data_IF_974805493512
#
_entry.id   IF_974805493512
#
_cell.length_a   1.000
_cell.length_b   1.000
_cell.length_c   1.000
_cell.angle_alpha   90.00
_cell.angle_beta   90.00
_cell.angle_gamma   90.00
#
_symmetry.space_group_name_H-M   'P 1'
#
loop_
_entity.id
_entity.type
_entity.pdbx_description
1 polymer ?
#
# COMPACT_ATOMS: atom_id res chain seq x y z
N UNK A 1 -1.47 13.54 19.13
CA UNK A 1 -1.23 14.27 17.84
C UNK A 1 -0.16 14.65 18.33
N UNK A 2 1.40 14.93 18.33
CA UNK A 2 2.62 15.78 18.28
C UNK A 2 2.43 17.21 17.17
N UNK A 3 2.26 17.82 17.37
CA UNK A 3 2.38 19.43 16.55
C UNK A 3 3.68 19.17 16.94
N UNK A 4 4.39 19.23 15.33
CA UNK A 4 5.55 20.02 15.35
C UNK A 4 5.72 21.08 14.89
N UNK A 5 6.91 21.91 15.80
CA UNK A 5 6.90 23.13 16.15
C UNK A 5 7.44 23.92 14.60
N UNK A 6 8.38 22.89 13.83
CA UNK A 6 9.00 24.07 13.13
C UNK A 6 8.07 24.17 11.97
N UNK A 7 7.99 25.03 11.15
CA UNK A 7 6.78 25.37 9.75
C UNK A 7 7.75 24.79 8.51
N UNK A 8 9.10 25.13 8.20
CA UNK A 8 9.42 24.87 7.14
C UNK A 8 9.64 23.24 7.17
N UNK A 9 9.84 23.20 5.83
CA UNK A 9 9.94 21.45 5.50
C UNK A 9 11.55 20.56 6.19
N UNK A 10 12.35 21.65 5.86
CA UNK A 10 13.76 20.68 6.38
C UNK A 10 13.81 20.78 7.79
N UNK A 11 13.55 22.21 8.61
CA UNK A 11 13.49 22.19 10.03
C UNK A 11 12.46 20.88 10.61
N UNK A 12 11.55 20.81 9.69
CA UNK A 12 10.78 19.85 10.40
C UNK A 12 11.21 17.92 10.44
N UNK A 13 12.04 18.02 9.64
CA UNK A 13 13.18 16.33 9.59
C UNK A 13 13.58 16.44 10.38
N UNK A 14 14.42 17.55 10.77
CA UNK A 14 15.41 18.10 11.88
C UNK A 14 14.76 17.92 13.01
N UNK A 15 13.78 18.30 13.54
CA UNK A 15 12.40 18.21 14.69
C UNK A 15 12.70 17.35 14.91
N UNK A 16 12.23 16.22 13.79
CA UNK A 16 11.42 14.90 14.16
C UNK A 16 12.66 14.09 14.54
N UNK A 17 13.90 13.89 14.12
CA UNK A 17 15.42 13.35 14.41
C UNK A 17 15.35 13.99 15.79
N UNK A 18 15.44 15.29 16.56
CA UNK A 18 15.25 15.48 18.06
C UNK A 18 14.35 15.36 18.49
N UNK A 19 13.36 14.47 18.31
CA UNK A 19 12.53 13.74 18.99
C UNK A 19 12.80 12.37 19.14
N UNK A 20 13.35 11.85 18.29
CA UNK A 20 14.07 9.91 18.56
C UNK A 20 15.20 10.50 19.15
N UNK A 21 15.03 9.48 20.17
CA UNK A 21 16.36 9.19 21.47
C UNK A 21 17.34 8.78 20.41
N UNK A 22 18.95 9.72 20.82
CA UNK A 22 20.04 9.00 20.28
C UNK A 22 20.19 7.56 19.83
N UNK A 23 20.77 7.20 18.71
CA UNK A 23 20.41 5.75 18.69
C UNK A 23 19.28 4.46 18.30
N UNK A 24 18.26 5.80 18.78
CA UNK A 24 16.68 4.99 17.91
C UNK A 24 16.69 4.26 16.82
N UNK A 25 16.68 3.02 16.38
CA UNK A 25 16.13 2.46 15.55
C UNK A 25 14.89 2.51 15.64
N UNK A 26 13.95 2.89 14.85
CA UNK A 26 12.71 2.64 14.89
C UNK A 26 12.35 0.89 14.31
N UNK A 27 11.17 0.04 14.96
CA UNK A 27 11.16 -0.98 14.94
C UNK A 27 10.70 -1.29 13.29
N UNK A 28 11.23 -2.49 12.80
CA UNK A 28 10.45 -2.88 11.45
C UNK A 28 9.47 -3.33 11.44
N UNK A 29 8.67 -3.47 12.23
CA UNK A 29 7.14 -3.59 12.20
C UNK A 29 6.48 -2.25 13.37
N UNK A 30 5.40 -2.28 13.14
CA UNK A 30 4.71 -1.17 13.76
C UNK A 30 3.90 -0.12 12.60
N UNK A 31 2.91 0.57 12.43
CA UNK A 31 1.92 1.79 12.11
C UNK A 31 2.87 2.64 11.48
N UNK A 32 3.83 2.65 10.74
CA UNK A 32 5.08 4.12 10.86
C UNK A 32 4.35 4.62 9.41
N UNK A 33 3.56 5.54 9.26
CA UNK A 33 3.06 6.09 8.39
C UNK A 33 3.74 7.48 7.88
N UNK A 34 5.13 7.30 6.77
CA UNK A 34 5.46 8.51 6.17
C UNK A 34 4.24 9.40 6.29
N UNK A 35 4.84 10.41 6.88
CA UNK A 35 3.58 11.68 6.71
C UNK A 35 4.00 12.38 5.14
N UNK A 36 2.42 13.22 4.79
CA UNK A 36 2.53 13.35 3.26
C UNK A 36 3.53 14.50 3.16
N UNK A 37 4.00 15.59 4.06
CA UNK A 37 5.13 15.69 3.90
C UNK A 37 6.86 15.40 3.51
N UNK A 38 6.88 13.89 4.31
CA UNK A 38 8.36 13.32 4.06
C UNK A 38 7.87 12.75 2.74
N UNK A 39 7.24 11.88 2.49
CA UNK A 39 7.18 11.13 1.06
C UNK A 39 7.01 12.40 -0.02
N UNK A 40 6.48 13.10 0.28
CA UNK A 40 6.33 14.36 -1.15
C UNK A 40 7.78 14.87 -1.29
N UNK A 41 8.43 14.83 -0.14
CA UNK A 41 9.96 15.40 -0.56
C UNK A 41 10.65 14.05 -1.01
N UNK A 42 10.44 12.60 -0.91
CA UNK A 42 11.26 12.05 -1.63
C UNK A 42 11.03 12.07 -3.15
N UNK A 43 10.66 13.11 -4.21
CA UNK A 43 10.52 13.01 -5.63
C UNK A 43 9.71 11.92 -6.09
N UNK A 44 10.38 11.05 -6.68
CA UNK A 44 9.92 10.23 -7.50
C UNK A 44 8.55 9.14 -7.21
N UNK A 45 7.83 8.20 -7.48
CA UNK A 45 7.17 7.30 -6.96
C UNK A 45 8.27 5.99 -6.92
N UNK A 46 9.17 5.93 -7.95
CA UNK A 46 10.01 4.68 -7.56
C UNK A 46 10.98 4.80 -6.33
N UNK A 47 11.46 5.81 -6.29
CA UNK A 47 11.94 6.32 -4.60
C UNK A 47 11.16 6.11 -3.63
N UNK A 48 9.96 6.34 -3.36
CA UNK A 48 9.17 5.83 -2.31
C UNK A 48 8.91 4.62 -2.15
N UNK A 49 8.43 3.85 -3.78
CA UNK A 49 8.71 1.95 -3.37
C UNK A 49 9.93 1.56 -2.90
N UNK A 50 11.11 1.89 -3.65
CA UNK A 50 12.09 1.86 -2.89
C UNK A 50 12.31 2.20 -1.37
N UNK A 51 11.89 3.18 -0.86
CA UNK A 51 12.01 3.01 0.69
C UNK A 51 11.20 2.32 1.34
N UNK A 52 10.03 1.91 1.05
CA UNK A 52 8.78 0.75 1.61
C UNK A 52 9.40 -0.75 1.56
N UNK A 53 9.96 -1.04 -0.03
CA UNK A 53 10.76 -2.15 0.01
C UNK A 53 11.86 -2.50 1.26
N UNK A 54 12.51 -1.44 1.14
CA UNK A 54 13.57 -1.20 2.26
C UNK A 54 13.50 -1.23 3.73
N UNK A 55 12.52 -0.38 3.84
CA UNK A 55 11.92 -0.79 5.18
C UNK A 55 10.98 -2.00 5.92
N UNK A 56 10.42 -2.60 4.50
CA UNK A 56 9.95 -3.39 4.77
C UNK A 56 10.41 -4.93 4.89
N UNK A 57 12.23 -4.82 4.52
CA UNK A 57 13.58 -5.99 4.64
C UNK A 57 12.94 -6.61 3.12
N UNK A 58 12.10 -6.71 2.44
CA UNK A 58 12.34 -7.10 1.02
C UNK A 58 12.88 -6.70 0.48
N UNK A 59 14.43 -6.72 0.25
CA UNK A 59 15.29 -6.12 -0.59
C UNK A 59 15.87 -7.44 -1.70
N UNK A 60 15.46 -8.41 -1.88
CA UNK A 60 15.34 -9.66 -2.06
C UNK A 60 14.50 -9.64 -3.68
N UNK A 61 13.71 -8.39 -3.51
CA UNK A 61 12.18 -8.06 -4.48
C UNK A 61 12.79 -7.27 -5.17
N UNK A 62 14.16 -6.29 -5.11
CA UNK A 62 14.21 -5.41 -5.12
C UNK A 62 14.73 -4.75 -6.93
N UNK A 63 15.10 -5.72 -7.14
CA UNK A 63 15.47 -6.37 -8.42
C UNK A 63 14.50 -6.58 -9.69
N UNK A 64 13.61 -7.58 -8.99
CA UNK A 64 12.60 -7.57 -9.62
C UNK A 64 11.12 -6.17 -9.22
N UNK A 65 11.24 -5.65 -8.08
CA UNK A 65 10.74 -4.17 -8.47
C UNK A 65 11.05 -3.10 -9.55
N UNK A 66 12.01 -3.29 -9.28
CA UNK A 66 12.80 -2.24 -9.74
C UNK A 66 12.38 -2.51 -11.69
N UNK A 67 12.66 -3.70 -12.86
CA UNK A 67 11.94 -4.09 -13.53
C UNK A 67 10.57 -3.89 -13.74
N UNK A 68 9.77 -4.27 -13.21
CA UNK A 68 8.23 -3.89 -13.02
C UNK A 68 7.98 -2.58 -13.15
N UNK A 69 8.53 -1.65 -12.56
CA UNK A 69 8.30 -0.18 -11.84
C UNK A 69 9.28 0.44 -13.01
N UNK A 70 10.21 0.12 -14.20
CA UNK A 70 10.52 0.85 -14.93
C UNK A 70 9.95 0.79 -16.31
N UNK A 71 9.14 0.37 -16.52
CA UNK A 71 7.98 0.04 -17.69
C UNK A 71 6.86 1.37 -17.74
N UNK A 72 7.29 2.43 -18.68
CA UNK A 72 6.75 4.33 -18.58
C UNK A 72 5.21 3.56 -18.90
N UNK A 73 4.91 3.01 -19.54
CA UNK A 73 3.52 2.75 -20.48
C UNK A 73 2.32 2.02 -19.61
N UNK A 74 2.66 1.60 -18.20
CA UNK A 74 1.34 1.10 -17.10
C UNK A 74 0.92 1.80 -16.31
N UNK A 75 -0.30 2.02 -16.15
CA UNK A 75 -0.66 2.70 -14.77
C UNK A 75 0.17 2.05 -13.76
N UNK A 76 0.89 2.81 -13.55
CA UNK A 76 2.10 2.76 -12.20
C UNK A 76 1.33 1.88 -11.01
N UNK A 77 0.15 3.13 -10.23
CA UNK A 77 -0.43 2.63 -9.10
C UNK A 77 -1.67 1.32 -9.29
N UNK A 78 -2.59 1.58 -10.25
CA UNK A 78 -3.99 0.85 -10.74
C UNK A 78 -3.75 -0.20 -11.15
N UNK A 79 -4.42 -1.39 -11.15
CA UNK A 79 -4.62 -2.34 -12.32
C UNK A 79 -5.08 -1.80 -13.32
N UNK A 80 -6.10 -1.25 -13.56
CA UNK A 80 -6.40 -0.78 -15.09
C UNK A 80 -7.69 0.93 -14.41
N UNK A 81 -8.22 1.54 -15.53
CA UNK A 81 -9.15 2.44 -14.99
C UNK A 81 -9.97 2.40 -14.52
N UNK A 82 -10.71 1.05 -14.57
CA UNK A 82 -11.79 0.67 -13.66
C UNK A 82 -11.37 0.45 -12.37
N UNK A 83 -10.37 0.09 -11.92
CA UNK A 83 -9.91 0.14 -10.59
C UNK A 83 -9.90 0.98 -10.33
N UNK A 84 -9.14 1.67 -10.99
CA UNK A 84 -9.23 3.17 -10.75
C UNK A 84 -10.58 3.78 -10.23
N UNK A 85 -11.36 3.92 -10.75
CA UNK A 85 -12.58 4.88 -10.83
C UNK A 85 -13.42 3.93 -9.62
N UNK A 86 -13.50 2.56 -9.46
CA UNK A 86 -14.07 2.08 -8.18
C UNK A 86 -14.01 2.56 -6.96
N UNK A 87 -11.97 2.27 -6.74
CA UNK A 87 -11.51 2.71 -5.70
C UNK A 87 -11.93 4.32 -5.17
N UNK A 88 -11.69 5.14 -6.53
CA UNK A 88 -12.37 6.81 -6.05
C UNK A 88 -13.37 6.53 -5.53
N UNK A 89 -14.63 6.05 -6.18
CA UNK A 89 -16.00 5.80 -5.73
C UNK A 89 -16.29 5.72 -4.24
N UNK A 90 -15.23 4.34 -3.56
CA UNK A 90 -14.91 3.98 -2.63
C UNK A 90 -14.16 4.96 -1.39
N UNK A 91 -13.31 5.74 -2.02
CA UNK A 91 -12.97 7.03 -1.14
C UNK A 91 -13.86 7.94 -0.94
N UNK A 92 -14.80 8.55 -2.10
CA UNK A 92 -15.96 9.56 -1.52
C UNK A 92 -17.23 8.90 -1.14
N UNK A 93 -17.39 7.54 -1.41
CA UNK A 93 -18.42 7.09 -0.18
C UNK A 93 -18.69 7.08 1.12
N UNK A 94 -19.41 6.45 2.24
CA UNK A 94 -20.06 6.16 3.09
C UNK A 94 -18.32 6.16 3.99
N UNK A 95 -17.14 5.16 2.95
CA UNK A 95 -16.17 4.90 4.09
C UNK A 95 -15.03 5.55 4.21
N UNK A 96 -15.29 7.06 2.91
CA UNK A 96 -14.45 7.71 3.10
C UNK A 96 -13.60 8.13 4.65
N UNK A 97 -13.91 8.38 5.43
CA UNK A 97 -13.10 8.47 6.70
C UNK A 97 -12.39 7.17 7.25
N UNK A 98 -12.90 6.07 7.20
CA UNK A 98 -12.28 4.92 7.50
C UNK A 98 -11.12 4.92 6.65
N UNK A 99 -10.92 4.59 5.23
CA UNK A 99 -10.04 4.77 4.21
C UNK A 99 -8.93 6.34 4.14
N UNK A 100 -9.50 7.12 4.92
CA UNK A 100 -8.14 8.40 5.13
C UNK A 100 -7.66 8.26 6.16
N UNK A 101 -8.28 7.64 7.37
CA UNK A 101 -7.31 7.45 8.31
C UNK A 101 -6.84 6.04 9.22
N UNK A 102 -6.90 4.88 8.34
CA UNK A 102 -7.01 3.65 8.51
C UNK A 102 -6.00 2.94 7.20
N UNK A 103 -4.78 3.49 7.18
CA UNK A 103 -3.77 3.04 5.76
C UNK A 103 -4.19 1.40 5.69
N UNK A 104 -4.07 0.42 6.80
CA UNK A 104 -4.26 -0.68 6.49
C UNK A 104 -5.85 -0.84 6.15
N UNK A 105 -6.36 -0.29 6.06
CA UNK A 105 -8.17 -0.66 5.51
C UNK A 105 -7.78 -0.20 4.17
N UNK A 106 -7.60 0.82 3.76
CA UNK A 106 -7.14 1.69 2.48
C UNK A 106 -6.45 0.51 1.25
N UNK A 107 -5.09 0.05 1.94
CA UNK A 107 -4.69 -0.75 1.27
C UNK A 107 -5.36 -2.37 1.07
N UNK A 108 -6.34 -2.69 2.16
CA UNK A 108 -6.71 -4.31 1.64
C UNK A 108 -7.90 -3.73 0.91
N UNK A 109 -8.51 -2.93 0.95
CA UNK A 109 -9.24 -2.39 -0.21
C UNK A 109 -9.21 -2.05 -1.46
N UNK A 110 -8.21 -1.66 -1.33
CA UNK A 110 -7.41 -1.23 -2.70
C UNK A 110 -6.74 -3.22 -3.23
N UNK A 111 -6.17 -3.69 -2.46
CA UNK A 111 -5.96 -4.77 -2.92
C UNK A 111 -7.50 -6.17 -3.70
N UNK A 112 -8.37 -5.69 -3.04
CA UNK A 112 -9.56 -6.09 -2.82
C UNK A 112 -10.66 -5.75 -4.05
N UNK A 113 -10.10 -4.76 -4.10
CA UNK A 113 -11.00 -3.84 -5.57
C UNK A 113 -9.79 -4.39 -6.93
N UNK A 114 -8.96 -4.56 -6.68
CA UNK A 114 -8.15 -4.98 -8.14
C UNK A 114 -9.08 -5.86 -8.99
N UNK A 115 -9.94 -6.78 -8.39
CA UNK A 115 -10.64 -7.76 -9.32
C UNK A 115 -11.83 -7.87 -9.05
N UNK A 116 -13.12 -7.43 -9.72
CA UNK A 116 -14.41 -7.39 -10.07
C UNK A 116 -15.74 -8.59 -8.95
N UNK A 117 -14.72 -9.66 -9.96
CA UNK A 117 -15.35 -11.28 -9.18
C UNK A 117 -14.55 -11.05 -7.57
N UNK A 118 -13.58 -11.20 -6.94
CA UNK A 118 -13.29 -10.69 -6.23
C UNK A 118 -14.46 -9.96 -4.97
N UNK A 119 -14.57 -8.72 -5.59
CA UNK A 119 -15.14 -7.50 -5.37
C UNK A 119 -16.51 -7.76 -4.75
N UNK A 120 -17.15 -8.54 -5.60
CA UNK A 120 -18.65 -9.08 -5.41
C UNK A 120 -18.27 -9.83 -4.39
N UNK A 121 -17.70 -10.80 -3.98
CA UNK A 121 -17.42 -11.84 -2.64
C UNK A 121 -17.61 -11.56 -2.16
N UNK A 122 -16.62 -10.30 -1.77
CA UNK A 122 -15.64 -9.79 -0.61
C UNK A 122 -16.63 -8.39 0.02
N UNK A 123 -17.36 -7.63 -0.72
CA UNK A 123 -17.96 -6.28 -0.48
C UNK A 123 -18.96 -6.24 0.51
N UNK A 124 -19.63 -7.09 0.80
CA UNK A 124 -20.51 -7.43 1.91
C UNK A 124 -19.91 -7.73 3.07
N UNK A 125 -18.76 -8.04 3.30
CA UNK A 125 -17.92 -8.19 4.81
C UNK A 125 -17.02 -6.68 4.64
N UNK A 126 -16.80 -5.97 3.96
CA UNK A 126 -15.96 -4.81 4.27
C UNK A 126 -16.93 -3.66 4.75
N UNK A 127 -16.57 -3.19 5.59
CA UNK A 127 -18.24 -2.20 6.75
C UNK A 127 -17.23 -1.49 7.43
N UNK A 128 -17.71 -0.13 7.42
CA UNK A 128 -17.03 1.08 8.06
C UNK A 128 -16.12 1.01 9.30
N UNK A 129 -17.05 0.10 10.33
CA UNK A 129 -15.91 -0.47 11.31
C UNK A 129 -14.53 -1.71 10.87
N UNK A 130 -14.79 -2.29 9.31
CA UNK A 130 -13.32 -3.12 9.37
C UNK A 130 -13.69 -4.11 8.72
N UNK A 131 -12.79 -4.32 8.11
CA UNK A 131 -12.76 -6.14 7.57
C UNK A 131 -13.34 -7.29 7.98
N UNK A 132 -14.04 -8.17 8.02
CA UNK A 132 -14.24 -9.47 8.58
C UNK A 132 -13.82 -10.43 7.27
N UNK A 133 -12.70 -10.65 7.50
CA UNK A 133 -12.02 -11.98 6.17
C UNK A 133 -12.47 -13.28 6.76
N UNK A 134 -12.69 -13.67 8.07
CA UNK A 134 -13.19 -15.01 8.26
C UNK A 134 -14.39 -15.54 8.23
N UNK A 135 -15.67 -14.34 7.80
CA UNK A 135 -16.42 -14.68 7.14
C UNK A 135 -16.69 -14.83 5.45
N UNK A 136 -15.75 -14.72 4.63
CA UNK A 136 -15.62 -14.79 3.60
C UNK A 136 -15.29 -16.09 2.83
N UNK A 137 -16.36 -16.67 2.18
CA UNK A 137 -15.38 -18.01 1.43
C UNK A 137 -15.23 -17.80 0.25
N UNK A 138 -13.97 -18.41 -0.28
CA UNK A 138 -12.89 -18.32 -1.55
C UNK A 138 -13.89 -19.17 -2.32
N UNK A 139 -14.65 -19.76 -2.60
CA UNK A 139 -15.20 -21.20 -3.18
C UNK A 139 -15.16 -20.42 -4.94
N UNK A 140 -14.27 -20.96 -5.62
CA UNK A 140 -14.23 -21.22 -7.04
C UNK A 140 -13.51 -19.88 -7.06
N UNK A 141 -11.96 -20.04 -6.71
CA UNK A 141 -11.42 -18.07 -7.19
C UNK A 141 -10.39 -18.63 -7.85
N UNK A 142 -9.67 -18.02 -8.90
CA UNK A 142 -8.51 -18.20 -9.13
C UNK A 142 -7.37 -17.77 -8.62
N UNK A 143 -6.47 -18.18 -8.80
CA UNK A 143 -5.28 -18.11 -7.96
C UNK A 143 -4.33 -16.58 -7.91
N UNK A 144 -4.69 -16.13 -9.05
CA UNK A 144 -4.97 -14.28 -9.15
C UNK A 144 -5.60 -13.70 -7.95
N UNK A 145 -7.09 -14.15 -7.67
CA UNK A 145 -7.92 -13.91 -6.80
C UNK A 145 -7.68 -14.44 -5.34
N UNK A 146 -7.11 -15.49 -5.23
CA UNK A 146 -6.56 -16.13 -3.84
C UNK A 146 -5.65 -15.07 -3.30
N UNK A 147 -3.96 -15.12 -4.31
CA UNK A 147 -3.50 -14.19 -3.69
C UNK A 147 -3.31 -12.92 -3.34
N UNK A 148 -4.42 -11.85 -3.95
CA UNK A 148 -4.87 -10.49 -4.08
C UNK A 148 -5.52 -10.80 -2.46
N UNK A 149 -6.33 -11.71 -1.63
CA UNK A 149 -7.10 -11.71 -0.60
C UNK A 149 -6.25 -12.18 0.18
N UNK A 150 -5.33 -12.99 0.57
CA UNK A 150 -4.35 -13.56 1.37
C UNK A 150 -3.51 -12.02 1.77
N UNK A 151 -3.13 -11.28 0.35
CA UNK A 151 -2.12 -10.20 0.34
C UNK A 151 -3.10 -8.68 1.12
N UNK A 152 -4.26 -8.87 0.89
CA UNK A 152 -5.12 -8.09 1.63
C UNK A 152 -5.61 -8.40 3.42
N UNK A 153 -5.59 -9.59 3.23
CA UNK A 153 -5.66 -9.90 4.37
C UNK A 153 -4.57 -9.81 5.77
N UNK A 154 -3.25 -9.98 5.00
CA UNK A 154 -1.68 -9.61 5.44
C UNK A 154 -1.87 -8.22 5.56
N UNK A 155 -2.09 -7.18 4.84
CA UNK A 155 -1.67 -6.01 4.81
C UNK A 155 -2.74 -4.77 6.11
N UNK A 156 -3.90 -5.75 5.85
CA UNK A 156 -5.01 -5.18 6.86
C UNK A 156 -4.58 -5.60 8.38
N UNK A 157 -4.28 -7.12 9.09
CA UNK A 157 -3.46 -7.19 10.06
C UNK A 157 -2.38 -6.82 10.13
N UNK A 158 -1.50 -5.96 9.36
CA UNK A 158 0.20 -5.71 9.75
C UNK A 158 0.65 -7.29 10.00
N UNK A 159 0.34 -8.35 9.94
CA UNK A 159 0.74 -9.42 9.77
C UNK A 159 1.55 -10.08 8.15
N UNK A 160 3.04 -10.54 8.82
CA UNK A 160 3.76 -11.06 7.51
C UNK A 160 3.05 -12.62 6.99
N UNK A 161 2.23 -12.94 7.12
CA UNK A 161 1.71 -14.49 6.49
C UNK A 161 2.00 -14.45 4.80
N UNK A 162 2.46 -13.31 4.03
CA UNK A 162 3.04 -13.59 2.55
C UNK A 162 4.02 -14.21 3.05
N UNK A 163 4.67 -15.53 2.13
CA UNK A 163 6.09 -15.47 2.38
C UNK A 163 6.47 -15.33 1.58
N UNK A 164 7.88 -14.62 2.29
CA UNK A 164 8.99 -13.87 1.47
C UNK A 164 9.50 -14.56 -0.08
N UNK A 165 9.33 -16.22 0.53
CA UNK A 165 9.30 -17.27 -0.50
C UNK A 165 8.47 -17.12 -1.89
N UNK A 166 7.38 -16.74 -1.36
CA UNK A 166 6.10 -16.92 -2.55
C UNK A 166 5.74 -15.35 -3.51
N UNK A 167 7.21 -14.09 -2.54
CA UNK A 167 6.61 -12.88 -3.46
C UNK A 167 8.10 -12.93 -4.36
N UNK A 168 8.83 -13.93 -4.33
CA UNK A 168 10.24 -13.91 -5.34
C UNK A 168 9.58 -15.12 -6.36
N UNK A 169 9.08 -15.65 -6.46
CA UNK A 169 8.52 -16.61 -7.31
C UNK A 169 7.57 -16.25 -8.55
N UNK A 170 7.82 -17.00 -9.53
CA UNK A 170 7.27 -15.54 -11.06
C UNK A 170 6.42 -16.72 -11.23
N UNK A 171 6.75 -17.76 -11.40
CA UNK A 171 5.67 -18.44 -11.61
C UNK A 171 4.30 -18.54 -10.67
N UNK A 172 4.60 -18.35 -9.45
CA UNK A 172 3.37 -18.43 -8.27
C UNK A 172 2.54 -17.16 -8.63
N UNK A 173 3.48 -15.73 -8.54
CA UNK A 173 3.48 -14.15 -8.54
C UNK A 173 3.39 -13.60 -9.79
N UNK A 174 2.14 -13.25 -10.68
CA UNK A 174 2.57 -12.66 -11.64
C UNK A 174 3.51 -11.22 -11.41
N UNK A 175 3.95 -10.65 -12.36
CA UNK A 175 4.43 -9.31 -12.20
C UNK A 175 3.41 -8.50 -11.75
N UNK A 176 1.90 -8.14 -12.72
CA UNK A 176 1.32 -7.26 -12.39
C UNK A 176 0.61 -7.75 -10.77
N UNK A 177 0.48 -8.80 -10.29
CA UNK A 177 -0.22 -8.77 -8.86
C UNK A 177 0.84 -8.50 -7.62
N UNK A 178 2.13 -8.66 -8.33
CA UNK A 178 3.58 -8.21 -7.51
C UNK A 178 3.10 -6.51 -7.36
N UNK A 179 3.42 -5.81 -8.53
CA UNK A 179 3.19 -4.54 -8.53
C UNK A 179 2.40 -3.74 -7.82
N UNK A 180 0.77 -4.85 -7.80
CA UNK A 180 -0.51 -4.75 -6.48
C UNK A 180 -0.38 -4.81 -5.31
N UNK A 181 0.38 -5.75 -5.35
CA UNK A 181 0.78 -5.89 -3.44
C UNK A 181 1.91 -4.95 -2.86
N UNK A 182 2.60 -4.33 -3.97
CA UNK A 182 3.96 -3.81 -3.22
C UNK A 182 3.09 -2.37 -3.56
N UNK A 183 2.15 -1.62 -4.30
CA UNK A 183 1.34 -0.38 -4.06
C UNK A 183 0.57 -0.70 -2.82
N UNK A 184 -0.23 -1.48 -2.51
CA UNK A 184 -0.72 -1.70 -1.15
C UNK A 184 0.28 -1.32 -0.01
N UNK A 185 1.42 -2.08 0.20
CA UNK A 185 2.05 -1.39 1.02
C UNK A 185 2.79 0.08 0.63
N UNK A 186 2.41 0.81 -0.20
CA UNK A 186 3.18 2.12 -0.47
C UNK A 186 1.67 2.86 0.15
N UNK A 187 0.28 2.30 -0.25
CA UNK A 187 -0.43 2.90 0.65
C UNK A 187 -1.03 2.83 2.23
N UNK A 188 -0.33 1.70 2.49
CA UNK A 188 -0.87 1.21 3.90
C UNK A 188 0.66 2.13 4.96
N UNK A 189 2.22 2.44 4.40
CA UNK A 189 3.22 3.13 4.59
C UNK A 189 3.24 4.20 4.12
N UNK A 190 2.44 4.99 3.31
CA UNK A 190 2.53 6.78 2.97
C UNK A 190 0.86 7.11 3.10
N UNK A 191 -0.09 6.53 3.25
CA UNK A 191 -1.36 6.84 3.74
C UNK A 191 -1.98 7.11 1.95
N UNK A 192 -3.64 6.82 2.13
CA UNK A 192 -4.22 6.83 0.70
C UNK A 192 -3.98 8.30 -0.25
N UNK A 193 -3.66 9.40 0.45
CA UNK A 193 -2.93 10.73 -0.60
C UNK A 193 -2.18 10.70 -1.52
N UNK A 194 -1.09 9.30 -1.57
CA UNK A 194 -0.16 8.87 -2.49
C UNK A 194 -1.21 8.65 -3.71
N UNK A 195 -2.43 8.20 -3.48
CA UNK A 195 -2.90 7.50 -4.98
C UNK A 195 -3.64 8.95 -5.60
N UNK A 196 -4.13 10.07 -4.60
CA UNK A 196 -4.58 11.19 -5.43
C UNK A 196 -3.61 12.06 -6.19
N UNK A 197 -2.32 11.50 -6.03
CA UNK A 197 -1.12 12.13 -6.95
C UNK A 197 -1.41 11.44 -8.68
N UNK A 198 -1.55 12.40 -9.26
CA UNK A 198 -1.88 12.32 -10.72
C UNK A 198 -0.73 11.87 -11.38
N UNK A 199 0.16 12.78 -11.06
CA UNK A 199 1.73 13.00 -12.04
C UNK A 199 2.78 12.27 -11.06
N UNK A 200 3.34 11.66 -11.20
CA UNK A 200 4.62 10.96 -10.50
C UNK A 200 5.85 10.75 -11.29
N UNK A 201 6.05 11.22 -12.57
CA UNK A 201 6.96 11.61 -13.18
C UNK A 201 6.99 12.88 -14.25
N UNK A 202 6.56 13.87 -13.84
CA UNK A 202 6.53 14.98 -14.27
C UNK A 202 7.97 15.49 -13.86
N UNK A 203 9.35 15.50 -14.57
CA UNK A 203 10.28 15.99 -14.96
C UNK A 203 11.43 15.40 -15.52
#
# INVERSE_FOLDING_TARGET
>A
MSKLFCVSPGLRVLERQMQQPPGYRPRGYGICVMDEVEWKSRGNYSEIVDCVISRMQLEHLKKRVDEIFCEIDKEMIFRNLKHRKDFYSLLMGKRAKTLQYAPGYAAAVFLLSADEELWDKVCKNVLDTGIYFDRVRLGGVTLEQYILFHAAKDVYNGTKHIRLSELTDRDLIADEILRLIVNAFVIEKCGVDIVKQEVWNAD
#
